data_IF_980899991933
#
_entry.id   IF_980899991933
#
_cell.length_a   1.000
_cell.length_b   1.000
_cell.length_c   1.000
_cell.angle_alpha   90.00
_cell.angle_beta   90.00
_cell.angle_gamma   90.00
#
_symmetry.space_group_name_H-M   'P 1'
#
loop_
_entity.id
_entity.type
_entity.pdbx_description
1 polymer ?
#
# COMPACT_ATOMS: atom_id res chain seq x y z
N UNK A 1 5.14 -9.64 -30.94
CA UNK A 1 6.21 -10.13 -29.71
C UNK A 1 5.34 -10.05 -28.78
N UNK A 2 5.57 -11.90 -27.87
CA UNK A 2 4.20 -11.96 -27.22
C UNK A 2 4.56 -11.59 -26.02
N UNK A 3 3.59 -11.24 -25.14
CA UNK A 3 3.66 -10.42 -24.12
C UNK A 3 4.65 -11.18 -23.14
N UNK A 4 4.43 -12.26 -23.29
CA UNK A 4 4.73 -13.59 -21.62
C UNK A 4 6.42 -13.89 -22.14
N UNK A 5 6.61 -14.13 -23.13
CA UNK A 5 8.38 -13.46 -23.52
C UNK A 5 9.07 -12.32 -23.24
N UNK A 6 8.53 -11.33 -23.12
CA UNK A 6 9.27 -9.95 -22.80
C UNK A 6 8.53 -10.07 -21.28
N UNK A 7 7.97 -10.28 -20.39
CA UNK A 7 7.65 -10.21 -19.23
C UNK A 7 8.45 -11.54 -18.41
N UNK A 8 9.10 -12.84 -19.12
CA UNK A 8 9.62 -13.94 -19.11
C UNK A 8 11.17 -13.15 -18.67
N UNK A 9 11.67 -12.46 -20.13
CA UNK A 9 13.16 -11.86 -20.36
C UNK A 9 13.50 -10.65 -19.08
N UNK A 10 12.38 -10.14 -18.95
CA UNK A 10 12.14 -9.16 -17.48
C UNK A 10 12.87 -9.54 -16.46
N UNK A 11 11.90 -10.15 -16.01
CA UNK A 11 12.12 -11.32 -15.05
C UNK A 11 13.55 -11.96 -14.83
N UNK A 12 14.30 -12.25 -15.78
CA UNK A 12 15.24 -12.53 -15.80
C UNK A 12 16.69 -11.53 -15.65
N UNK A 13 16.34 -10.55 -16.87
CA UNK A 13 17.53 -9.28 -16.43
C UNK A 13 17.22 -8.41 -15.48
N UNK A 14 15.97 -8.06 -14.92
CA UNK A 14 15.89 -7.05 -13.84
C UNK A 14 15.88 -7.66 -12.57
N UNK A 15 16.08 -6.99 -11.86
CA UNK A 15 15.47 -6.96 -9.87
C UNK A 15 13.85 -6.58 -9.97
N UNK A 16 13.07 -7.50 -9.10
CA UNK A 16 11.97 -7.13 -8.85
C UNK A 16 12.09 -5.65 -7.95
N UNK A 17 12.71 -4.84 -7.53
CA UNK A 17 13.01 -3.57 -7.14
C UNK A 17 13.15 -2.38 -8.28
N UNK A 18 14.18 -2.99 -9.22
CA UNK A 18 14.24 -2.09 -10.08
C UNK A 18 12.74 -1.95 -10.81
N UNK A 19 11.81 -2.82 -11.44
CA UNK A 19 10.78 -3.14 -12.53
C UNK A 19 9.62 -2.46 -11.49
N UNK A 20 9.62 -2.33 -10.44
CA UNK A 20 8.96 -1.55 -9.44
C UNK A 20 8.94 -0.14 -9.28
N UNK A 21 10.91 0.35 -9.53
CA UNK A 21 10.73 1.28 -9.47
C UNK A 21 10.65 2.11 -10.73
N UNK A 22 10.64 1.47 -11.89
CA UNK A 22 10.09 1.73 -12.94
C UNK A 22 8.77 2.12 -12.96
N UNK A 23 7.98 1.16 -12.89
CA UNK A 23 6.08 1.14 -12.39
C UNK A 23 6.12 2.47 -12.04
N UNK A 24 6.39 2.51 -10.95
CA UNK A 24 6.17 3.46 -9.70
C UNK A 24 6.51 5.28 -10.31
N UNK A 25 7.56 5.03 -11.19
CA UNK A 25 7.94 6.06 -12.01
C UNK A 25 6.66 6.71 -13.15
N UNK A 26 6.69 5.62 -13.56
CA UNK A 26 5.34 5.41 -14.46
C UNK A 26 4.13 5.73 -14.01
N UNK A 27 3.67 5.92 -12.84
CA UNK A 27 2.08 5.92 -12.14
C UNK A 27 2.10 7.59 -12.60
N UNK A 28 3.61 8.08 -11.69
CA UNK A 28 2.98 9.02 -11.34
C UNK A 28 3.56 9.91 -12.60
N UNK A 29 4.00 10.04 -13.41
CA UNK A 29 4.41 10.36 -14.93
C UNK A 29 2.68 10.47 -15.76
N UNK A 30 2.10 9.30 -15.56
CA UNK A 30 0.92 9.33 -16.37
C UNK A 30 -0.34 9.71 -15.70
N UNK A 31 -0.13 10.02 -14.22
CA UNK A 31 -0.83 10.84 -13.52
C UNK A 31 -2.20 10.15 -13.64
N UNK A 32 -2.07 8.81 -12.88
CA UNK A 32 -3.39 8.04 -13.10
C UNK A 32 -4.57 8.50 -11.75
N UNK A 33 -3.31 9.34 -11.26
CA UNK A 33 -4.40 9.97 -10.18
C UNK A 33 -4.05 11.33 -9.86
N UNK A 34 -4.77 12.58 -10.10
CA UNK A 34 -4.98 13.79 -10.29
C UNK A 34 -4.00 14.70 -9.32
N UNK A 35 -4.83 13.48 -7.57
CA UNK A 35 -3.84 14.18 -6.41
C UNK A 35 -3.00 14.19 -6.47
N UNK A 36 -1.80 13.49 -6.93
CA UNK A 36 -0.41 13.17 -6.54
C UNK A 36 0.05 14.47 -7.07
N UNK A 37 -0.51 15.34 -7.96
CA UNK A 37 0.11 16.51 -8.32
C UNK A 37 0.28 17.51 -7.44
N UNK A 38 -0.57 17.32 -6.54
CA UNK A 38 -0.87 18.35 -5.12
C UNK A 38 0.21 17.81 -3.78
N UNK A 39 0.26 16.77 -3.70
CA UNK A 39 1.23 16.38 -2.42
C UNK A 39 2.07 17.10 -2.11
N UNK A 40 2.96 17.58 -3.16
CA UNK A 40 4.28 18.69 -3.08
C UNK A 40 3.64 19.58 -2.19
N UNK A 41 2.46 20.13 -2.30
CA UNK A 41 2.08 21.50 -1.77
C UNK A 41 1.49 21.70 -0.33
N UNK A 42 1.25 20.20 0.38
CA UNK A 42 1.12 19.71 1.69
C UNK A 42 1.99 19.29 2.83
N UNK A 43 3.41 18.43 1.78
CA UNK A 43 4.36 18.40 2.75
C UNK A 43 5.08 19.20 3.25
N UNK A 44 5.31 19.67 4.71
CA UNK A 44 6.23 20.29 4.91
C UNK A 44 7.45 20.05 4.95
N UNK A 45 8.68 21.10 5.08
CA UNK A 45 10.07 20.39 4.76
C UNK A 45 10.02 20.09 6.70
N UNK A 46 11.15 18.89 6.26
CA UNK A 46 11.35 18.63 7.72
C UNK A 46 10.48 17.57 8.81
N UNK A 47 9.13 17.53 8.08
CA UNK A 47 8.15 16.80 8.73
C UNK A 47 7.60 15.26 8.30
N UNK A 48 6.93 14.99 8.87
CA UNK A 48 6.81 13.09 8.37
C UNK A 48 5.66 13.32 8.02
N UNK A 49 5.45 12.31 7.03
CA UNK A 49 3.50 11.58 6.49
C UNK A 49 3.36 10.12 6.55
N UNK A 50 2.24 10.06 6.54
CA UNK A 50 1.45 9.11 6.98
C UNK A 50 0.93 8.73 5.64
N UNK A 51 1.18 7.37 4.95
CA UNK A 51 0.13 6.60 4.18
C UNK A 51 -0.15 5.08 4.56
N UNK A 52 -1.64 5.41 4.79
CA UNK A 52 -2.46 4.09 4.79
C UNK A 52 -3.48 3.96 3.99
N UNK A 53 -2.83 1.96 3.66
CA UNK A 53 -3.37 1.75 2.94
C UNK A 53 -2.37 1.89 1.02
N UNK A 54 -1.23 1.23 1.68
CA UNK A 54 -0.27 1.80 0.71
C UNK A 54 -0.18 1.05 -0.44
N UNK A 55 -0.74 -0.17 -0.50
CA UNK A 55 -1.07 -1.15 -1.89
C UNK A 55 0.13 -1.37 -2.79
N UNK A 56 0.14 -0.82 -3.61
CA UNK A 56 1.52 -0.84 -4.48
C UNK A 56 2.93 0.29 -3.93
N UNK A 57 2.35 1.21 -3.55
CA UNK A 57 3.27 2.16 -2.79
C UNK A 57 3.68 3.65 -3.87
N UNK A 58 2.80 4.02 -4.69
CA UNK A 58 3.02 4.68 -5.22
C UNK A 58 2.71 6.24 -4.60
N UNK A 59 1.78 6.19 -4.14
CA UNK A 59 1.59 7.50 -2.88
C UNK A 59 3.07 7.30 -1.91
N UNK A 60 3.25 6.63 -0.80
CA UNK A 60 4.63 6.43 -0.18
C UNK A 60 5.83 6.82 -1.23
N UNK A 61 5.98 6.29 -2.40
CA UNK A 61 7.10 6.57 -3.51
C UNK A 61 7.23 8.20 -3.74
N UNK A 62 6.03 9.04 -4.00
CA UNK A 62 6.02 10.16 -3.83
C UNK A 62 6.07 10.92 -2.70
N UNK A 63 5.49 10.56 -1.92
CA UNK A 63 5.67 11.29 -0.39
C UNK A 63 7.02 11.07 0.20
N UNK A 64 8.17 10.36 0.16
CA UNK A 64 9.36 10.02 0.41
C UNK A 64 10.45 10.69 -0.40
N UNK A 65 9.68 11.93 -0.99
CA UNK A 65 10.81 12.48 -2.12
C UNK A 65 10.67 14.10 -0.97
N UNK A 66 9.73 14.73 -0.56
CA UNK A 66 9.20 15.48 0.47
C UNK A 66 8.99 15.27 2.04
N UNK A 67 8.75 14.20 2.47
CA UNK A 67 8.84 13.97 3.83
C UNK A 67 10.10 13.96 4.12
N UNK A 68 10.11 14.21 5.41
CA UNK A 68 11.62 13.17 6.22
C UNK A 68 11.68 11.73 6.72
N UNK A 69 10.45 11.06 7.10
CA UNK A 69 10.12 9.67 7.29
C UNK A 69 8.07 9.88 6.47
N UNK A 70 8.37 9.03 5.66
CA UNK A 70 7.12 8.25 5.48
C UNK A 70 6.38 6.76 6.34
N UNK A 71 5.44 7.17 7.14
CA UNK A 71 5.22 5.85 7.70
C UNK A 71 4.33 5.14 7.38
N UNK A 72 4.53 4.07 6.75
CA UNK A 72 3.33 3.52 5.90
C UNK A 72 2.63 2.12 6.29
N UNK A 73 1.25 1.81 6.46
CA UNK A 73 0.97 1.09 6.59
C UNK A 73 -0.47 0.77 5.77
N UNK A 74 0.05 -1.09 6.33
CA UNK A 74 -0.32 -2.23 4.87
C UNK A 74 -0.93 -3.07 5.62
N UNK A 75 -2.28 -3.74 5.62
CA UNK A 75 -2.31 -4.77 6.52
C UNK A 75 -2.67 -6.01 5.79
N UNK A 76 -2.61 -5.89 4.75
CA UNK A 76 -2.82 -7.30 4.11
C UNK A 76 -1.30 -8.11 4.03
N UNK A 77 -1.33 -9.40 4.62
CA UNK A 77 0.35 -9.37 4.91
C UNK A 77 0.84 -9.77 3.52
N UNK A 78 0.60 -10.25 2.27
CA UNK A 78 0.77 -10.98 0.98
C UNK A 78 1.56 -9.52 0.72
N UNK A 79 1.24 -8.23 0.55
CA UNK A 79 1.19 -6.88 0.51
C UNK A 79 2.27 -6.57 0.64
N UNK A 80 1.98 -6.68 2.61
CA UNK A 80 3.04 -6.24 3.33
C UNK A 80 4.80 -6.87 2.63
N UNK A 81 4.60 -8.24 2.99
CA UNK A 81 5.98 -8.81 2.23
C UNK A 81 6.61 -8.18 1.08
N UNK A 82 5.53 -8.18 0.05
CA UNK A 82 6.45 -7.17 -1.47
C UNK A 82 6.83 -6.30 -1.48
N UNK A 83 6.03 -5.48 -0.58
CA UNK A 83 6.68 -4.06 0.16
C UNK A 83 7.88 -4.22 0.68
N UNK A 84 8.28 -4.64 1.70
CA UNK A 84 9.19 -5.16 2.18
C UNK A 84 10.26 -5.20 1.96
N UNK A 85 10.26 -6.16 0.84
CA UNK A 85 11.19 -7.43 0.17
C UNK A 85 12.04 -5.83 -0.98
N UNK A 86 10.97 -5.52 -1.46
CA UNK A 86 11.04 -4.35 -2.85
C UNK A 86 11.04 -2.97 -2.73
N UNK A 87 10.08 -2.47 -1.76
CA UNK A 87 9.50 -1.27 -1.67
C UNK A 87 11.05 -0.25 -0.87
N UNK A 88 11.35 -1.25 -0.09
CA UNK A 88 12.51 -0.35 1.24
C UNK A 88 13.98 -0.68 0.78
N UNK A 89 13.94 -1.30 -0.31
CA UNK A 89 15.00 -0.66 -1.38
C UNK A 89 15.80 0.26 -2.24
N UNK A 90 14.09 0.50 -2.63
CA UNK A 90 13.82 1.86 -3.57
C UNK A 90 14.05 3.42 -2.70
N UNK A 91 13.03 2.94 -1.37
CA UNK A 91 13.32 3.56 -0.50
C UNK A 91 13.82 3.73 0.59
N UNK A 92 14.76 4.95 1.26
CA UNK A 92 14.87 4.96 2.10
C UNK A 92 14.72 5.54 3.83
N UNK A 93 13.75 6.45 3.51
CA UNK A 93 13.21 7.35 4.69
C UNK A 93 11.82 6.73 4.93
N UNK A 94 11.89 5.57 4.91
CA UNK A 94 10.17 4.71 4.98
C UNK A 94 10.00 4.00 5.66
N UNK A 95 9.11 3.61 6.68
CA UNK A 95 9.14 2.68 7.69
C UNK A 95 7.54 2.16 7.41
N UNK A 96 7.43 1.07 7.25
CA UNK A 96 6.43 0.11 7.09
C UNK A 96 5.59 -1.04 8.18
N UNK A 97 4.34 -1.02 8.58
CA UNK A 97 3.89 -1.42 9.58
C UNK A 97 2.39 -2.46 8.79
N UNK A 98 2.72 -3.24 9.25
CA UNK A 98 1.59 -4.42 9.06
C UNK A 98 0.50 -4.59 9.86
N UNK A 99 -0.15 -3.55 10.14
CA UNK A 99 -1.38 -3.02 10.48
C UNK A 99 -2.56 -2.59 10.07
N UNK A 100 -3.91 -2.82 9.84
CA UNK A 100 -4.34 -1.91 10.05
C UNK A 100 -5.13 -1.14 10.88
N UNK A 101 -5.15 0.42 10.29
CA UNK A 101 -5.40 1.26 11.49
C UNK A 101 -7.03 1.44 11.84
N UNK A 102 -7.57 1.90 13.10
CA UNK A 102 -9.03 1.32 13.18
C UNK A 102 -8.86 2.45 14.70
N UNK A 103 -10.30 2.49 15.18
CA UNK A 103 -10.87 2.95 16.25
C UNK A 103 -10.18 1.76 17.51
N UNK A 104 -9.95 0.99 17.09
CA UNK A 104 -9.69 -0.28 18.25
C UNK A 104 -8.53 -0.40 18.02
N UNK A 105 -8.12 -1.09 18.87
CA UNK A 105 -6.61 -2.59 18.55
C UNK A 105 -7.61 -3.93 19.31
N UNK A 106 -7.62 -4.51 17.99
CA UNK A 106 -8.01 -5.66 18.01
C UNK A 106 -7.64 -6.63 16.83
N UNK A 107 -8.25 -8.15 16.44
CA UNK A 107 -7.63 -8.67 15.66
C UNK A 107 -9.37 -8.98 14.66
N UNK A 108 -8.93 -8.79 13.75
CA UNK A 108 -10.21 -8.46 12.60
C UNK A 108 -9.84 -9.48 11.42
N UNK A 109 -10.99 -10.14 10.61
CA UNK A 109 -10.70 -10.62 9.16
C UNK A 109 -10.66 -9.91 7.88
N UNK A 110 -9.43 -9.47 7.46
CA UNK A 110 -9.64 -9.07 6.22
C UNK A 110 -9.69 -9.50 4.65
N UNK A 111 -10.65 -8.82 4.20
CA UNK A 111 -10.93 -9.55 2.79
C UNK A 111 -10.75 -9.25 2.04
N UNK A 112 -9.79 -10.45 1.13
CA UNK A 112 -9.40 -9.69 -0.53
C UNK A 112 -10.32 -10.68 -1.93
N UNK A 113 -10.90 -9.68 -2.24
CA UNK A 113 -11.52 -10.06 -3.54
C UNK A 113 -11.29 -11.19 -4.18
N UNK A 114 -11.94 -12.11 -4.56
CA UNK A 114 -11.13 -12.94 -5.65
C UNK A 114 -11.98 -12.56 -7.31
N UNK A 115 -10.83 -12.33 -8.23
CA UNK A 115 -11.22 -12.08 -9.18
C UNK A 115 -11.52 -13.37 -10.27
N UNK A 116 -10.40 -14.05 -10.16
CA UNK A 116 -10.75 -15.48 -10.88
C UNK A 116 -10.53 -16.49 -9.86
N UNK A 117 -11.02 -17.60 -10.82
CA UNK A 117 -11.19 -19.10 -9.96
C UNK A 117 -10.16 -19.53 -10.39
N UNK A 118 -9.30 -19.53 -11.65
CA UNK A 118 -8.10 -20.46 -11.88
C UNK A 118 -7.04 -19.77 -11.04
N UNK A 119 -7.01 -20.25 -9.52
CA UNK A 119 -5.38 -20.06 -9.30
C UNK A 119 -4.57 -20.44 -9.94
N UNK A 120 -3.27 -19.39 -9.60
CA UNK A 120 -1.57 -19.49 -10.44
C UNK A 120 -0.56 -18.73 -9.39
N UNK A 121 -0.16 -19.40 -8.24
CA UNK A 121 0.41 -19.24 -7.25
C UNK A 121 1.65 -18.17 -8.11
N UNK A 122 1.61 -18.12 -9.41
CA UNK A 122 2.91 -17.40 -9.65
C UNK A 122 2.68 -15.84 -10.13
N UNK A 123 1.41 -15.83 -10.15
CA UNK A 123 0.15 -14.95 -10.96
C UNK A 123 -0.91 -14.01 -9.67
N UNK A 124 -0.27 -13.69 -8.62
CA UNK A 124 -1.02 -13.19 -7.15
C UNK A 124 -1.59 -12.06 -7.61
N UNK A 125 -1.52 -11.20 -8.84
CA UNK A 125 -2.07 -9.85 -9.04
C UNK A 125 -3.32 -10.21 -9.92
N UNK A 126 -3.08 -11.07 -10.68
CA UNK A 126 -4.27 -11.67 -11.37
C UNK A 126 -5.56 -12.48 -10.91
N UNK A 127 -5.53 -12.59 -10.05
CA UNK A 127 -5.96 -13.87 -9.09
C UNK A 127 -7.05 -12.98 -7.75
N UNK A 128 -6.62 -12.37 -7.27
CA UNK A 128 -6.96 -11.15 -6.12
C UNK A 128 -6.49 -9.31 -6.52
N UNK A 129 -8.00 -8.98 -6.31
CA UNK A 129 -8.22 -7.53 -6.31
C UNK A 129 -7.63 -6.96 -4.94
N UNK A 130 -6.51 -7.06 -5.05
CA UNK A 130 -5.83 -6.38 -3.93
C UNK A 130 -6.06 -5.17 -3.23
N UNK A 131 -6.11 -4.50 -4.25
CA UNK A 131 -6.78 -2.96 -3.79
C UNK A 131 -7.79 -2.61 -3.21
N UNK A 132 -8.64 -4.15 -3.07
CA UNK A 132 -10.41 -3.52 -2.79
C UNK A 132 -10.31 -4.28 -1.61
N UNK A 133 -9.11 -5.15 -0.75
CA UNK A 133 -8.78 -5.28 0.33
C UNK A 133 -9.97 -4.73 1.32
N UNK A 134 -10.67 -5.16 2.90
CA UNK A 134 -11.50 -4.41 3.38
C UNK A 134 -11.65 -5.36 4.43
N UNK A 135 -11.58 -4.34 5.88
CA UNK A 135 -12.06 -4.77 7.01
C UNK A 135 -13.46 -4.71 7.33
N UNK A 136 -14.26 -4.10 6.51
CA UNK A 136 -15.59 -3.20 6.70
C UNK A 136 -16.37 -4.62 6.72
N UNK A 137 -17.64 -4.80 7.31
CA UNK A 137 -18.33 -5.94 7.99
C UNK A 137 -19.36 -5.83 6.65
N UNK A 138 -20.21 -4.19 6.27
CA UNK A 138 -21.13 -4.25 5.30
C UNK A 138 -20.58 -4.42 3.92
N UNK A 139 -19.30 -4.94 3.59
CA UNK A 139 -19.05 -5.01 2.14
C UNK A 139 -19.13 -6.60 2.00
N UNK A 140 -20.10 -6.90 1.28
CA UNK A 140 -21.07 -8.40 0.36
C UNK A 140 -20.08 -8.54 -0.60
N UNK A 141 -18.52 -8.57 -0.55
CA UNK A 141 -17.72 -9.62 -1.47
C UNK A 141 -18.35 -11.25 -1.10
N UNK A 142 -18.93 -11.87 -2.28
CA UNK A 142 -19.16 -13.10 -2.01
C UNK A 142 -18.25 -14.10 -2.72
N UNK A 143 -16.94 -14.03 -2.88
CA UNK A 143 -15.66 -14.66 -3.25
C UNK A 143 -14.17 -14.02 -2.78
N UNK A 144 -13.93 -14.18 -1.27
CA UNK A 144 -12.68 -13.39 -0.89
C UNK A 144 -11.55 -14.91 -0.20
N UNK A 145 -10.27 -14.30 -0.28
CA UNK A 145 -9.63 -14.75 0.69
C UNK A 145 -9.14 -14.03 2.08
N UNK A 146 -9.72 -14.86 2.98
CA UNK A 146 -9.23 -14.02 4.31
C UNK A 146 -7.58 -14.19 5.10
N UNK A 147 -7.61 -12.91 5.60
CA UNK A 147 -6.56 -12.86 6.31
C UNK A 147 -6.73 -12.82 7.94
N UNK A 148 -6.20 -13.03 9.27
CA UNK A 148 -6.33 -12.86 10.72
C UNK A 148 -5.13 -11.69 10.71
N UNK A 149 -5.94 -10.31 11.21
CA UNK A 149 -4.82 -9.14 11.08
C UNK A 149 -5.02 -8.57 12.39
N UNK A 150 -4.10 -7.46 12.82
CA UNK A 150 -4.34 -6.62 14.16
C UNK A 150 -4.70 -5.48 13.86
N UNK A 151 -5.75 -4.96 14.13
CA UNK A 151 -6.03 -3.51 13.87
C UNK A 151 -5.55 -2.73 15.43
N UNK A 152 -4.87 -1.27 14.94
CA UNK A 152 -4.08 -0.37 15.67
C UNK A 152 -4.82 0.73 15.95
N UNK A 153 -4.72 1.88 16.84
CA UNK A 153 -5.35 3.14 16.89
C UNK A 153 -4.29 3.83 15.99
N UNK A 154 -4.21 4.92 15.74
CA UNK A 154 -3.08 5.48 14.73
C UNK A 154 -2.51 6.49 16.13
N UNK A 155 -3.29 6.66 17.31
CA UNK A 155 -2.84 7.61 18.16
C UNK A 155 -1.68 6.84 18.94
N UNK A 156 -1.77 5.37 19.06
CA UNK A 156 -0.91 4.44 19.81
C UNK A 156 0.41 4.70 19.00
N UNK A 157 1.07 5.25 18.28
CA UNK A 157 2.06 5.69 16.91
C UNK A 157 2.85 6.93 17.67
N UNK A 158 3.62 6.94 17.89
CA UNK A 158 4.93 7.37 18.62
C UNK A 158 5.79 8.22 17.19
N UNK A 159 5.43 9.28 16.61
CA UNK A 159 6.30 9.57 15.80
C UNK A 159 7.32 10.94 16.25
N UNK A 160 8.86 10.45 15.63
CA UNK A 160 9.73 11.59 15.46
C UNK A 160 9.82 13.11 15.88
N UNK A 161 8.89 12.65 14.10
CA UNK A 161 8.49 14.17 13.80
C UNK A 161 6.98 14.72 14.16
N UNK A 162 7.14 16.03 13.43
CA UNK A 162 5.75 16.58 13.37
C UNK A 162 4.97 15.83 12.14
N UNK A 163 3.61 15.61 11.98
CA UNK A 163 2.95 14.69 10.49
C UNK A 163 2.43 16.38 9.85
N UNK A 164 2.60 16.38 8.78
CA UNK A 164 2.07 17.23 8.42
C UNK A 164 1.20 16.68 6.95
N UNK A 165 1.06 15.80 6.32
CA UNK A 165 0.12 15.00 5.44
C UNK A 165 0.18 13.76 6.39
N UNK A 166 -1.32 13.29 5.40
CA UNK A 166 -1.90 11.92 6.20
C UNK A 166 -2.74 11.48 4.93
N UNK A 167 -2.10 10.49 3.93
CA UNK A 167 -3.08 9.54 3.00
C UNK A 167 -4.07 8.32 3.81
N UNK A 168 -5.11 8.62 3.27
CA UNK A 168 -6.16 7.51 4.02
C UNK A 168 -6.97 6.67 2.66
N UNK A 169 -6.86 5.40 2.28
CA UNK A 169 -7.79 4.82 1.87
C UNK A 169 -7.70 3.64 1.65
N UNK A 170 -8.85 3.33 2.62
CA UNK A 170 -8.72 1.77 3.42
C UNK A 170 -9.94 1.11 2.79
N UNK A 171 -10.54 1.21 1.79
CA UNK A 171 -11.62 0.82 0.99
C UNK A 171 -12.81 0.42 1.83
N UNK A 172 -13.44 1.61 2.62
CA UNK A 172 -14.83 2.08 3.34
C UNK A 172 -14.50 2.03 4.71
N UNK A 173 -13.28 1.58 5.57
CA UNK A 173 -12.75 1.74 6.60
C UNK A 173 -12.04 3.45 7.35
N UNK A 174 -12.40 4.38 6.48
CA UNK A 174 -12.05 5.95 6.87
C UNK A 174 -12.30 6.49 7.85
N UNK A 175 -13.78 6.24 8.07
CA UNK A 175 -14.35 6.82 9.62
C UNK A 175 -13.48 6.24 10.63
N UNK A 176 -13.42 4.60 10.89
CA UNK A 176 -12.65 4.59 12.32
C UNK A 176 -11.11 5.03 12.10
N UNK A 177 -10.47 4.67 11.04
CA UNK A 177 -8.95 5.59 10.98
C UNK A 177 -8.90 7.09 11.43
N UNK A 178 -10.10 7.71 11.58
CA UNK A 178 -10.12 9.38 11.74
C UNK A 178 -10.37 9.16 13.42
N UNK A 179 -11.05 8.40 14.09
CA UNK A 179 -11.25 8.13 15.01
C UNK A 179 -10.17 7.80 16.29
N UNK A 180 -9.42 6.61 15.83
CA UNK A 180 -8.16 6.31 16.53
C UNK A 180 -6.93 7.08 16.29
#
# INVERSE_FOLDING_TARGET
FNKEIEFFFKKIFFSQSYLLKKRLKRSIKNNEENELKLIKNFILPGTDSIDIGVYRGVYSFLMSKFSQTVHAFEPNPVIYKDLEKNLLKIIKNIKIYNYALSDKNENVELKVPIRNQNFDENNYEEYFEMGKATIHELNTVKNYKSYNIETKKLDDFKFSKKISFIKIDVEGHETEVIKG
#
